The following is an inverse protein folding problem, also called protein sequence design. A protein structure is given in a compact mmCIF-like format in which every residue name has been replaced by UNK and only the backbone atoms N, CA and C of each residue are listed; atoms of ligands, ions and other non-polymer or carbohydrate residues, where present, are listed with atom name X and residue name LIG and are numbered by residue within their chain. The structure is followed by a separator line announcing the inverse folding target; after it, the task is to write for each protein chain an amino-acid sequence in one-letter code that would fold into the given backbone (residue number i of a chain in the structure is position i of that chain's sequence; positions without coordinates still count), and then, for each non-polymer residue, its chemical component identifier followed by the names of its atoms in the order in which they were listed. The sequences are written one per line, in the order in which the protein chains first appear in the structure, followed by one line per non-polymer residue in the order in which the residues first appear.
data_IF_538035310353
#
_entry.id   IF_538035310353
#
_cell.length_a   1.000
_cell.length_b   1.000
_cell.length_c   1.000
_cell.angle_alpha   90.00
_cell.angle_beta   90.00
_cell.angle_gamma   90.00
#
_symmetry.space_group_name_H-M   'P 1'
#
loop_
_entity.id
_entity.type
_entity.pdbx_description
1 polymer ?
#
# COMPACT_ATOMS: atom_id res chain seq x y z
N UNK A 1 21.53 25.75 -1.49
CA UNK A 1 21.02 25.22 -0.34
C UNK A 1 19.49 25.09 -0.61
N UNK A 2 18.56 24.27 -0.93
CA UNK A 2 17.56 24.26 -1.69
C UNK A 2 16.71 23.92 -0.06
N UNK A 3 15.73 25.25 0.28
CA UNK A 3 14.71 24.79 1.41
C UNK A 3 13.69 23.73 1.68
N UNK A 4 14.22 22.75 1.97
CA UNK A 4 12.98 21.48 2.47
C UNK A 4 12.14 22.08 2.58
N UNK A 5 10.83 21.91 1.37
CA UNK A 5 9.51 22.18 2.13
C UNK A 5 8.68 21.52 2.91
N UNK A 6 9.51 21.80 4.18
CA UNK A 6 9.26 20.72 5.40
C UNK A 6 8.85 21.11 6.25
N UNK A 7 8.32 22.00 6.20
CA UNK A 7 7.51 22.59 7.61
C UNK A 7 6.11 22.74 7.61
N UNK A 8 5.35 22.90 6.42
CA UNK A 8 3.93 22.98 6.59
C UNK A 8 3.14 22.44 6.16
N UNK A 9 3.33 20.80 5.60
CA UNK A 9 2.68 19.84 5.16
C UNK A 9 2.06 19.45 6.65
N UNK A 10 0.62 20.05 7.20
CA UNK A 10 0.04 19.63 7.77
C UNK A 10 -0.91 18.46 6.87
N UNK A 11 0.04 16.47 7.50
CA UNK A 11 -0.41 15.87 8.34
C UNK A 11 -2.00 15.88 8.10
N UNK A 12 -2.57 16.37 7.04
CA UNK A 12 -4.19 16.63 6.58
C UNK A 12 -4.43 14.72 7.13
N UNK A 13 -4.75 14.13 8.51
CA UNK A 13 -5.75 12.76 8.15
C UNK A 13 -6.76 12.74 6.71
N UNK A 14 -6.00 11.97 6.00
CA UNK A 14 -5.99 11.76 5.04
C UNK A 14 -7.28 11.24 4.37
N UNK A 15 -8.47 11.70 5.01
CA UNK A 15 -9.52 11.19 5.00
C UNK A 15 -9.77 9.71 4.88
N UNK A 16 -9.33 8.67 5.54
CA UNK A 16 -8.69 7.59 5.38
C UNK A 16 -9.97 6.64 5.22
N UNK A 17 -10.93 7.14 6.53
CA UNK A 17 -11.99 6.30 6.30
C UNK A 17 -12.68 6.63 4.92
N UNK A 18 -13.09 7.62 4.35
CA UNK A 18 -13.82 7.38 3.23
C UNK A 18 -13.30 7.08 1.84
N UNK A 19 -12.10 7.11 1.76
CA UNK A 19 -10.73 6.37 0.98
C UNK A 19 -11.02 5.01 0.81
N UNK A 20 -11.23 4.30 2.34
CA UNK A 20 -11.60 2.76 2.65
C UNK A 20 -13.18 2.52 1.92
N UNK A 21 -14.17 3.44 2.26
CA UNK A 21 -15.53 2.71 1.72
C UNK A 21 -15.34 2.87 0.66
N UNK A 22 -14.75 3.68 -0.07
CA UNK A 22 -14.71 4.13 -1.72
C UNK A 22 -14.03 2.84 -2.20
N UNK A 23 -13.22 2.04 -1.69
CA UNK A 23 -12.66 0.83 -2.40
C UNK A 23 -13.31 -0.30 -1.82
N UNK A 24 -13.77 -0.63 -0.54
CA UNK A 24 -14.32 -1.85 0.20
C UNK A 24 -15.69 -1.45 -0.88
N UNK A 25 -16.41 -0.65 -1.11
CA UNK A 25 -17.24 -0.88 -1.92
C UNK A 25 -18.75 -1.58 -1.19
N UNK A 26 -18.53 -1.84 -0.35
CA UNK A 26 -19.50 -3.22 0.52
C UNK A 26 -18.86 -4.77 0.11
N UNK A 27 -17.62 -4.53 -0.37
CA UNK A 27 -17.46 -5.85 -0.90
C UNK A 27 -16.72 -6.76 0.52
N UNK A 28 -16.53 -8.09 0.79
CA UNK A 28 -16.42 -8.69 1.53
C UNK A 28 -15.38 -8.00 1.89
N UNK A 29 -13.97 -8.14 2.52
CA UNK A 29 -12.41 -8.05 2.48
C UNK A 29 -12.12 -9.32 2.77
N UNK A 30 -10.81 -9.40 1.91
CA UNK A 30 -9.89 -10.59 2.17
C UNK A 30 -8.81 -10.21 2.57
N UNK A 31 -8.34 -10.80 3.43
CA UNK A 31 -6.48 -10.43 4.31
C UNK A 31 -5.39 -11.34 3.56
N UNK A 32 -4.78 -11.56 2.86
CA UNK A 32 -3.56 -11.97 2.79
C UNK A 32 -2.38 -11.57 3.54
N UNK A 33 -2.08 -12.15 4.51
CA UNK A 33 -0.81 -12.34 5.93
C UNK A 33 -0.07 -13.19 5.28
N UNK A 34 1.07 -12.82 5.42
CA UNK A 34 2.32 -13.77 5.11
C UNK A 34 2.43 -14.72 6.21
N UNK A 35 2.31 -15.60 5.82
CA UNK A 35 2.40 -17.18 6.39
C UNK A 35 2.75 -18.60 6.20
N UNK A 36 2.93 -19.62 6.70
CA UNK A 36 2.34 -21.07 5.69
C UNK A 36 1.31 -21.00 5.37
N UNK A 37 0.22 -20.73 5.60
CA UNK A 37 -0.96 -20.64 5.12
C UNK A 37 -1.17 -19.77 3.82
N UNK A 38 -0.70 -19.13 3.61
CA UNK A 38 -0.65 -18.91 1.90
C UNK A 38 -0.37 -19.86 1.23
N UNK A 39 0.54 -20.82 1.50
CA UNK A 39 0.67 -22.33 0.41
C UNK A 39 -0.74 -22.74 0.04
N UNK A 40 -1.59 -22.90 0.93
CA UNK A 40 -2.94 -23.67 1.01
C UNK A 40 -4.06 -22.47 0.09
N UNK A 41 -3.91 -21.11 0.50
CA UNK A 41 -4.31 -20.16 -0.32
C UNK A 41 -4.37 -20.06 -2.01
N UNK A 42 -3.25 -20.38 -2.02
CA UNK A 42 -2.51 -20.81 -3.30
C UNK A 42 -2.63 -21.91 -4.45
N UNK A 43 -2.89 -23.01 -3.85
CA UNK A 43 -3.49 -24.00 -3.89
C UNK A 43 -4.70 -24.41 -4.50
N UNK A 44 -5.25 -23.04 -3.79
CA UNK A 44 -6.92 -23.03 -3.44
C UNK A 44 -8.05 -21.67 -4.30
N UNK A 45 -6.86 -20.80 -5.01
CA UNK A 45 -7.12 -20.09 -5.05
C UNK A 45 -8.18 -19.54 -6.66
N UNK A 46 -8.05 -20.40 -7.31
CA UNK A 46 -9.40 -20.81 -8.44
C UNK A 46 -10.26 -20.84 -7.63
N UNK A 47 -10.72 -21.13 -6.59
CA UNK A 47 -11.89 -21.01 -5.89
C UNK A 47 -12.65 -19.64 -5.40
N UNK A 48 -11.70 -19.04 -5.18
CA UNK A 48 -12.24 -17.92 -5.55
C UNK A 48 -12.33 -16.50 -6.74
N UNK A 49 -12.07 -17.21 -7.68
CA UNK A 49 -12.06 -16.30 -8.78
C UNK A 49 -13.02 -15.75 -9.13
N UNK A 50 -14.22 -16.19 -8.90
CA UNK A 50 -16.10 -15.21 -8.91
C UNK A 50 -16.68 -14.90 -8.15
N UNK A 51 -15.90 -14.58 -7.03
CA UNK A 51 -16.21 -13.82 -5.82
C UNK A 51 -15.39 -12.23 -6.04
N UNK A 52 -16.56 -11.74 -5.66
CA UNK A 52 -16.12 -9.99 -5.58
C UNK A 52 -15.76 -9.61 -4.06
N UNK A 53 -14.23 -9.99 -3.85
CA UNK A 53 -13.58 -9.41 -2.72
C UNK A 53 -12.85 -8.63 -3.24
N UNK A 54 -12.58 -7.77 -2.07
CA UNK A 54 -11.59 -6.76 -2.25
C UNK A 54 -11.01 -7.18 -1.08
N UNK A 55 -9.46 -7.72 -2.10
CA UNK A 55 -8.35 -7.95 -1.38
C UNK A 55 -7.51 -7.08 -1.03
N UNK A 56 -6.65 -7.58 0.51
CA UNK A 56 -6.04 -6.61 1.33
C UNK A 56 -4.93 -7.42 1.46
N UNK A 57 -3.20 -6.57 1.78
CA UNK A 57 -2.38 -7.25 2.08
C UNK A 57 -1.53 -6.22 2.73
N UNK A 58 -0.35 -6.64 3.78
CA UNK A 58 0.47 -5.83 4.28
C UNK A 58 1.83 -5.56 4.39
N UNK A 59 2.98 -5.44 4.25
CA UNK A 59 4.34 -4.91 3.79
C UNK A 59 4.98 -5.46 2.86
N UNK A 60 5.76 -6.73 2.72
CA UNK A 60 5.69 -7.53 1.64
C UNK A 60 5.24 -8.15 0.73
N UNK A 61 4.30 -7.20 0.27
CA UNK A 61 2.68 -7.81 -0.85
C UNK A 61 3.06 -7.88 -1.73
N UNK A 62 4.10 -8.31 -1.89
CA UNK A 62 4.19 -8.76 -3.64
C UNK A 62 3.80 -10.33 -3.82
N UNK A 63 4.32 -11.39 -2.78
CA UNK A 63 3.79 -12.57 -3.37
C UNK A 63 2.18 -13.03 -3.08
N UNK A 64 1.05 -12.32 -2.07
CA UNK A 64 -0.32 -11.63 -2.32
C UNK A 64 -0.72 -11.58 -3.78
N UNK A 65 0.36 -10.62 -4.55
CA UNK A 65 0.02 -10.19 -5.96
C UNK A 65 -0.03 -11.41 -6.58
N UNK A 66 1.07 -12.08 -6.88
CA UNK A 66 1.15 -13.29 -7.66
C UNK A 66 0.35 -14.26 -7.56
N UNK A 67 -0.14 -14.56 -5.81
CA UNK A 67 -1.40 -15.19 -5.68
C UNK A 67 -2.38 -15.45 -6.63
N UNK A 68 -3.03 -13.71 -6.44
CA UNK A 68 -4.46 -13.12 -7.07
C UNK A 68 -4.01 -13.00 -8.50
N UNK A 69 -2.87 -13.13 -9.25
CA UNK A 69 -2.51 -12.86 -10.42
C UNK A 69 -3.17 -14.11 -11.05
N UNK A 70 -2.96 -15.78 -10.66
CA UNK A 70 -3.56 -16.62 -10.95
C UNK A 70 -4.98 -16.55 -11.32
N UNK A 71 -5.86 -15.85 -10.63
CA UNK A 71 -7.17 -15.73 -10.62
C UNK A 71 -7.91 -14.06 -11.57
N UNK A 72 -6.34 -13.31 -12.29
CA UNK A 72 -6.71 -12.27 -12.84
C UNK A 72 -7.03 -11.32 -11.68
N UNK A 73 -6.90 -11.27 -10.56
CA UNK A 73 -7.17 -10.48 -9.66
C UNK A 73 -6.01 -9.72 -8.69
N UNK A 74 -5.75 -8.61 -8.18
CA UNK A 74 -5.10 -7.72 -7.89
C UNK A 74 -5.47 -7.37 -6.54
N UNK A 75 -4.41 -6.32 -5.29
CA UNK A 75 -5.09 -5.77 -4.25
C UNK A 75 -5.56 -4.70 -4.28
N UNK A 76 -6.87 -4.45 -4.03
CA UNK A 76 -7.47 -3.75 -3.66
C UNK A 76 -6.95 -2.56 -2.46
N UNK A 77 -6.25 -3.10 -1.38
CA UNK A 77 -5.43 -2.12 0.05
C UNK A 77 -4.24 -3.15 0.17
N UNK A 78 -3.48 -2.15 0.68
CA UNK A 78 -1.79 -2.52 0.49
C UNK A 78 -1.82 -1.69 2.23
N UNK A 79 -1.47 -2.23 3.10
CA UNK A 79 -0.99 -0.94 4.58
C UNK A 79 0.55 -1.37 4.92
N UNK A 80 1.64 -0.43 5.12
CA UNK A 80 2.93 -0.88 4.74
C UNK A 80 2.83 0.18 6.24
N UNK A 81 2.85 0.22 7.64
CA UNK A 81 3.68 0.89 8.82
C UNK A 81 5.10 0.32 9.27
N UNK A 82 6.21 -0.38 8.63
CA UNK A 82 7.18 -0.90 9.24
C UNK A 82 7.91 0.07 9.12
N UNK A 83 8.86 0.14 10.39
CA UNK A 83 10.36 1.08 9.82
C UNK A 83 11.18 0.22 9.52
N UNK A 84 11.99 0.50 8.81
CA UNK A 84 13.26 0.12 8.19
C UNK A 84 14.97 -0.05 8.36
N UNK A 85 15.52 -1.06 9.00
CA UNK A 85 16.92 -0.84 9.79
C UNK A 85 17.85 0.10 8.67
N UNK A 86 17.98 -0.79 7.40
CA UNK A 86 18.79 -0.36 6.58
C UNK A 86 17.85 0.63 5.08
N UNK A 87 17.29 1.21 5.94
CA UNK A 87 16.33 2.25 4.67
C UNK A 87 17.34 2.90 3.62
N UNK A 88 18.55 3.17 3.83
CA UNK A 88 19.70 4.16 2.89
C UNK A 88 19.42 2.79 1.68
N UNK A 89 19.20 1.79 1.41
CA UNK A 89 19.33 0.75 0.58
C UNK A 89 18.12 0.58 0.19
N UNK A 90 17.04 0.30 1.22
CA UNK A 90 16.10 -0.67 1.53
C UNK A 90 14.67 0.30 0.25
N UNK A 91 14.76 1.74 1.02
CA UNK A 91 13.76 1.94 0.22
C UNK A 91 13.65 2.65 -0.93
N UNK A 92 15.20 2.82 -1.90
CA UNK A 92 14.89 3.20 -2.76
C UNK A 92 14.97 2.11 -3.59
N UNK A 93 15.32 0.99 -3.42
CA UNK A 93 15.99 -0.33 -4.09
C UNK A 93 14.61 -1.00 -3.95
N UNK A 94 13.57 -1.13 -3.26
CA UNK A 94 12.60 -2.25 -3.10
C UNK A 94 11.40 -1.34 -2.45
N UNK A 95 10.97 -1.03 -1.42
CA UNK A 95 9.79 0.32 -1.00
C UNK A 95 9.65 0.72 -1.90
N UNK A 96 9.97 1.60 -2.25
CA UNK A 96 9.25 3.15 -3.00
C UNK A 96 9.21 2.29 -4.63
N UNK A 97 10.19 1.67 -5.63
CA UNK A 97 9.61 0.89 -6.29
C UNK A 97 8.38 0.32 -6.57
N UNK A 98 7.86 -0.43 -5.46
CA UNK A 98 6.91 -1.41 -5.16
C UNK A 98 5.41 -0.47 -4.98
N UNK A 99 5.87 0.36 -4.35
CA UNK A 99 4.92 1.41 -4.16
C UNK A 99 4.49 1.87 -5.50
N UNK A 100 5.78 2.33 -5.92
CA UNK A 100 5.02 3.18 -7.15
C UNK A 100 4.23 2.02 -8.09
N UNK A 101 5.01 1.27 -8.46
CA UNK A 101 4.42 -0.29 -9.23
C UNK A 101 2.78 -0.16 -8.94
N UNK A 102 2.97 -0.57 -7.14
CA UNK A 102 1.19 -0.59 -6.94
C UNK A 102 0.15 0.30 -7.10
N UNK A 103 0.80 2.12 -6.70
CA UNK A 103 -0.29 3.03 -6.77
C UNK A 103 -0.18 3.70 -8.39
N UNK A 104 0.42 2.77 -9.47
CA UNK A 104 0.08 2.81 -10.69
C UNK A 104 -1.16 2.11 -10.99
N UNK A 105 -1.75 1.40 -10.30
CA UNK A 105 -2.71 0.40 -11.04
C UNK A 105 -3.69 1.11 -10.47
N UNK A 106 -5.17 0.98 -11.26
CA UNK A 106 -6.59 1.47 -11.08
C UNK A 106 -7.20 0.81 -9.70
N UNK A 107 -7.81 1.65 -8.75
CA UNK A 107 -8.88 1.24 -7.72
C UNK A 107 -8.21 0.96 -6.70
N UNK A 108 -6.72 1.35 -6.01
CA UNK A 108 -6.02 0.78 -5.05
C UNK A 108 -6.08 1.66 -4.07
N UNK A 109 -5.84 1.30 -2.81
CA UNK A 109 -5.50 2.54 -1.60
C UNK A 109 -4.16 2.22 -0.82
N UNK A 110 -3.24 2.75 -0.96
CA UNK A 110 -2.00 2.19 0.15
C UNK A 110 -2.53 3.17 1.90
N UNK A 111 -2.34 2.37 2.40
CA UNK A 111 -2.22 2.81 4.07
C UNK A 111 -0.38 2.95 4.49
N UNK A 112 -0.53 4.19 5.12
CA UNK A 112 0.71 4.38 5.46
C UNK A 112 0.97 4.75 6.72
N UNK A 113 1.64 4.77 7.81
CA UNK A 113 2.08 5.37 8.55
C UNK A 113 2.44 7.04 8.75
N UNK A 114 1.64 7.74 9.19
CA UNK A 114 2.32 9.48 9.11
C UNK A 114 4.02 9.36 9.41
N UNK A 115 4.30 8.55 10.37
CA UNK A 115 6.16 8.24 10.46
C UNK A 115 6.77 8.22 9.37
N UNK A 116 6.40 6.99 8.42
CA UNK A 116 6.20 6.78 7.25
C UNK A 116 6.79 7.94 6.07
N UNK A 117 5.40 8.38 6.28
CA UNK A 117 5.46 9.76 5.39
C UNK A 117 6.67 10.49 6.05
N UNK A 118 6.73 11.24 7.05
CA UNK A 118 7.06 12.08 7.35
C UNK A 118 8.98 12.07 7.06
N UNK A 119 9.25 10.33 7.01
CA UNK A 119 10.59 10.21 6.94
C UNK A 119 11.06 9.98 5.29
N UNK A 120 10.11 10.00 4.72
CA UNK A 120 9.81 10.00 3.05
C UNK A 120 9.98 11.33 2.62
N UNK A 121 9.69 12.17 3.13
CA UNK A 121 9.02 13.68 2.61
C UNK A 121 10.26 14.50 3.19
N UNK A 122 11.01 14.01 4.02
CA UNK A 122 12.31 14.81 3.96
C UNK A 122 13.22 14.57 2.62
N UNK A 123 12.77 13.83 1.76
CA UNK A 123 13.54 13.41 0.31
C UNK A 123 12.82 13.75 -0.77
N UNK A 124 13.08 14.49 -1.82
CA UNK A 124 12.58 14.97 -2.64
C UNK A 124 11.94 14.42 -3.79
N UNK A 125 12.57 13.48 -3.91
CA UNK A 125 12.36 12.22 -5.04
C UNK A 125 10.86 11.62 -4.67
N UNK A 126 10.99 11.36 -2.99
CA UNK A 126 9.64 9.90 -2.97
C UNK A 126 8.58 11.11 -2.74
N UNK A 127 8.65 12.87 -2.20
CA UNK A 127 7.70 13.18 -2.33
C UNK A 127 6.81 13.79 -3.49
N UNK A 128 7.96 13.37 -4.46
CA UNK A 128 6.70 13.55 -5.41
C UNK A 128 6.12 11.96 -5.55
N UNK A 129 6.50 10.99 -5.47
CA UNK A 129 5.67 9.92 -5.93
C UNK A 129 3.96 10.38 -4.77
N UNK A 130 4.33 10.80 -3.44
CA UNK A 130 3.52 10.97 -2.55
C UNK A 130 2.59 11.95 -3.08
N UNK A 131 2.79 13.63 -3.87
CA UNK A 131 2.37 14.54 -4.07
C UNK A 131 1.21 13.40 -5.50
N UNK A 132 1.48 13.21 -6.41
CA UNK A 132 1.35 12.43 -7.48
C UNK A 132 -0.12 11.54 -7.13
N UNK A 133 0.23 10.76 -6.00
CA UNK A 133 -1.07 9.44 -5.39
C UNK A 133 -1.55 9.77 -4.28
N UNK A 134 -1.58 11.46 -4.07
CA UNK A 134 -2.30 11.65 -2.79
C UNK A 134 -3.70 11.01 -2.10
N UNK A 135 -4.59 11.11 -3.77
CA UNK A 135 -5.81 10.53 -3.27
C UNK A 135 -6.02 9.26 -3.03
N UNK A 136 -5.08 8.43 -3.08
CA UNK A 136 -4.86 6.98 -3.17
C UNK A 136 -3.96 6.17 -2.10
N UNK A 137 -3.47 7.30 -1.40
CA UNK A 137 -3.03 7.26 -0.17
C UNK A 137 -3.66 7.89 1.45
N UNK A 138 -3.75 6.80 1.78
CA UNK A 138 -4.19 7.22 3.79
C UNK A 138 -3.35 6.86 4.66
N UNK A 139 -3.79 7.87 5.54
CA UNK A 139 -2.55 7.50 7.03
C UNK A 139 -3.37 6.96 7.66
N UNK A 140 -2.63 6.22 8.69
CA UNK A 140 -2.79 5.11 10.01
C UNK A 140 -2.19 6.45 10.99
N UNK A 141 -2.87 6.57 12.26
CA UNK A 141 -2.04 7.15 13.77
C UNK A 141 -1.49 5.90 13.81
N UNK A 142 -0.07 6.23 13.90
CA UNK A 142 1.01 5.82 15.30
C UNK A 142 0.84 5.90 16.69
#
# INVERSE_FOLDING_TARGET
MSKCPSSNIEIFKLNSIDKLKNIVKGRVVGIIARGGSTKILEERIEEFKHHNICWASMNLFKPAEEILAKINKSLSIVSDCSNVKNWHTYEPQVRMPRFKEYLEKDENLLFISETVIRDCFRRDSFFQIFQRYMNKIATIDD
#
